data_IF_651205643551
#
_entry.id   IF_651205643551
#
_cell.length_a   1.000
_cell.length_b   1.000
_cell.length_c   1.000
_cell.angle_alpha   90.00
_cell.angle_beta   90.00
_cell.angle_gamma   90.00
#
_symmetry.space_group_name_H-M   'P 1'
#
loop_
_entity.id
_entity.type
_entity.pdbx_description
1 polymer ?
#
# COMPACT_ATOMS: atom_id res chain seq x y z
N UNK A 1 -32.68 30.29 1.51
CA UNK A 1 -31.93 30.28 2.98
C UNK A 1 -31.79 29.03 3.82
N UNK A 2 -32.14 27.90 3.74
CA UNK A 2 -31.97 26.62 3.72
C UNK A 2 -30.74 25.69 2.95
N UNK A 3 -30.82 25.79 1.70
CA UNK A 3 -29.84 25.46 0.46
C UNK A 3 -28.84 26.13 0.82
N UNK A 4 -28.30 27.35 1.05
CA UNK A 4 -27.61 28.56 0.88
C UNK A 4 -26.72 27.94 2.53
N UNK A 5 -27.29 27.47 3.60
CA UNK A 5 -26.80 26.89 4.77
C UNK A 5 -26.29 25.59 4.47
N UNK A 6 -26.77 24.81 3.69
CA UNK A 6 -26.43 23.63 3.41
C UNK A 6 -25.27 23.45 2.52
N UNK A 7 -24.93 24.53 1.55
CA UNK A 7 -23.65 24.98 0.63
C UNK A 7 -22.46 24.86 1.39
N UNK A 8 -23.04 25.98 2.33
CA UNK A 8 -21.44 26.81 3.23
C UNK A 8 -20.80 24.89 3.93
N UNK A 9 -22.19 24.72 4.48
CA UNK A 9 -21.91 23.39 5.55
C UNK A 9 -21.03 22.02 4.61
N UNK A 10 -21.07 21.66 3.07
CA UNK A 10 -20.54 21.07 2.28
C UNK A 10 -19.34 21.78 2.04
N UNK A 11 -19.25 22.52 1.99
CA UNK A 11 -17.67 23.56 1.49
C UNK A 11 -16.40 23.10 2.50
N UNK A 12 -17.27 23.64 3.87
CA UNK A 12 -16.76 23.56 4.96
C UNK A 12 -16.18 21.96 5.59
N UNK A 13 -17.36 20.72 5.54
CA UNK A 13 -16.34 19.50 5.37
C UNK A 13 -15.80 19.15 4.47
N UNK A 14 -15.46 19.76 3.20
CA UNK A 14 -14.58 19.43 2.13
C UNK A 14 -13.45 20.03 2.19
N UNK A 15 -13.12 21.25 3.00
CA UNK A 15 -12.37 21.64 3.20
C UNK A 15 -11.72 21.01 4.68
N UNK A 16 -11.98 20.55 5.47
CA UNK A 16 -11.49 19.95 6.47
C UNK A 16 -10.74 18.48 5.92
N UNK A 17 -11.80 17.99 5.35
CA UNK A 17 -11.46 16.43 4.23
C UNK A 17 -9.84 16.80 3.78
N UNK A 18 -9.71 17.95 3.01
CA UNK A 18 -8.52 18.57 2.02
C UNK A 18 -7.62 18.60 3.46
N UNK A 19 -7.79 18.99 4.42
CA UNK A 19 -6.98 19.82 5.25
C UNK A 19 -5.79 18.67 5.86
N UNK A 20 -7.42 17.49 6.37
CA UNK A 20 -6.81 15.92 7.00
C UNK A 20 -6.06 15.15 6.00
N UNK A 21 -6.34 15.14 4.59
CA UNK A 21 -5.64 15.13 4.12
C UNK A 21 -4.03 15.32 3.72
N UNK A 22 -3.87 16.74 3.61
CA UNK A 22 -3.05 17.36 2.94
C UNK A 22 -2.11 16.86 4.75
N UNK A 23 -2.58 17.46 5.57
CA UNK A 23 -1.54 16.90 7.19
C UNK A 23 -1.24 15.73 6.86
N UNK A 24 -1.70 14.37 6.57
CA UNK A 24 -1.45 12.86 6.91
C UNK A 24 -0.28 13.29 5.27
N UNK A 25 -0.50 13.47 4.34
CA UNK A 25 0.72 13.90 3.16
C UNK A 25 1.85 14.59 3.78
N UNK A 26 1.67 15.42 4.36
CA UNK A 26 2.68 16.29 5.40
C UNK A 26 3.71 15.44 6.53
N UNK A 27 2.57 14.55 7.73
CA UNK A 27 3.08 13.53 8.21
C UNK A 27 4.05 12.29 7.57
N UNK A 28 3.90 11.86 6.40
CA UNK A 28 4.08 11.15 5.38
C UNK A 28 5.52 11.36 5.20
N UNK A 29 5.71 12.87 4.56
CA UNK A 29 6.47 13.83 4.21
C UNK A 29 7.71 13.61 5.53
N UNK A 30 7.41 13.33 6.79
CA UNK A 30 7.83 14.31 7.88
C UNK A 30 8.99 12.82 8.32
N UNK A 31 8.29 11.60 7.91
CA UNK A 31 9.07 10.10 8.00
C UNK A 31 10.84 10.40 7.53
N UNK A 32 11.76 10.54 8.04
CA UNK A 32 12.88 10.55 7.85
C UNK A 32 13.57 9.31 8.21
N UNK A 33 13.67 8.61 7.25
CA UNK A 33 14.46 7.28 7.36
C UNK A 33 16.04 7.65 6.60
N UNK A 34 17.11 6.85 7.84
CA UNK A 34 18.75 6.97 7.21
C UNK A 34 18.80 7.80 6.16
N UNK A 35 19.94 8.93 5.98
CA UNK A 35 20.00 9.23 4.32
C UNK A 35 20.67 8.55 3.32
N UNK A 36 20.41 8.91 2.06
CA UNK A 36 20.24 7.51 1.55
C UNK A 36 19.55 6.38 1.53
N UNK A 37 18.83 6.23 2.31
CA UNK A 37 17.58 5.20 2.37
C UNK A 37 16.76 5.05 0.82
N UNK A 38 16.91 4.10 0.06
CA UNK A 38 16.41 3.98 -0.81
C UNK A 38 15.30 2.77 -1.34
N UNK A 39 13.90 2.57 -0.96
CA UNK A 39 13.52 1.16 -0.21
C UNK A 39 11.83 1.48 -0.71
N UNK A 40 11.04 0.40 -1.29
CA UNK A 40 9.85 0.12 -1.22
C UNK A 40 9.26 -0.77 -0.15
N UNK A 41 8.80 0.25 0.10
CA UNK A 41 8.15 -0.84 2.00
C UNK A 41 6.39 -1.53 1.71
N UNK A 42 6.30 -2.35 1.99
CA UNK A 42 5.15 -3.19 1.29
C UNK A 42 4.76 -3.67 2.98
N UNK A 43 3.22 -4.72 2.34
CA UNK A 43 2.44 -4.52 3.76
C UNK A 43 1.26 -5.13 3.02
N UNK A 44 0.73 -6.33 3.91
CA UNK A 44 -0.43 -6.64 3.77
C UNK A 44 -1.47 -7.17 4.28
N UNK A 45 -2.69 -6.65 4.39
CA UNK A 45 -4.07 -7.15 4.80
C UNK A 45 -4.74 -8.12 4.57
N UNK A 46 -5.18 -8.98 5.23
CA UNK A 46 -5.83 -10.11 4.43
C UNK A 46 -7.08 -10.61 5.39
N UNK A 47 -8.17 -11.04 4.57
CA UNK A 47 -9.23 -12.03 5.37
C UNK A 47 -9.22 -13.08 4.96
N UNK A 48 -8.52 -13.73 4.78
CA UNK A 48 -9.01 -15.25 3.55
C UNK A 48 -8.94 -15.05 2.37
N UNK A 49 -10.30 -14.32 1.90
CA UNK A 49 -10.25 -14.20 0.32
C UNK A 49 -9.85 -12.98 -0.31
N UNK A 50 -10.04 -11.77 0.54
CA UNK A 50 -9.35 -10.94 -0.55
C UNK A 50 -7.57 -10.71 0.46
N UNK A 51 -6.64 -9.91 -0.36
CA UNK A 51 -5.65 -8.93 0.72
C UNK A 51 -5.73 -7.52 0.13
N UNK A 52 -5.99 -6.42 0.68
CA UNK A 52 -5.16 -5.21 0.46
C UNK A 52 -3.75 -5.05 0.92
N UNK A 53 -3.00 -4.73 -0.70
CA UNK A 53 -1.88 -4.36 -0.30
C UNK A 53 -1.40 -2.63 -0.46
N UNK A 54 -0.10 -2.21 0.18
CA UNK A 54 -0.27 -1.33 0.70
C UNK A 54 1.28 -1.25 0.25
N UNK A 55 1.52 -0.21 -0.15
CA UNK A 55 3.41 0.12 -0.73
C UNK A 55 3.76 1.34 -0.69
N UNK A 56 4.50 1.77 0.28
CA UNK A 56 5.52 3.67 0.53
C UNK A 56 6.62 3.12 -0.46
N UNK A 57 6.95 4.36 -1.02
CA UNK A 57 7.81 4.92 -1.72
C UNK A 57 9.18 5.02 -0.92
N UNK A 58 10.21 4.99 -0.77
CA UNK A 58 10.88 6.00 0.13
C UNK A 58 12.00 6.00 -1.12
N UNK A 59 12.77 7.29 -1.03
CA UNK A 59 13.59 7.82 -1.83
C UNK A 59 14.44 9.08 -1.04
N UNK A 60 15.47 8.52 -0.73
CA UNK A 60 16.75 9.51 0.27
C UNK A 60 16.32 10.00 1.00
N UNK A 61 15.10 8.74 2.07
CA UNK A 61 15.09 8.57 3.31
C UNK A 61 13.50 8.78 3.43
N UNK A 62 12.97 9.77 2.03
CA UNK A 62 11.57 10.30 2.77
C UNK A 62 10.50 9.50 1.76
N UNK A 63 9.25 9.11 2.49
CA UNK A 63 8.35 8.43 1.81
C UNK A 63 7.96 9.67 0.48
N UNK A 64 7.85 8.97 -0.29
CA UNK A 64 7.38 10.17 -1.86
C UNK A 64 6.34 9.94 -2.45
N UNK A 65 6.06 8.77 -2.36
CA UNK A 65 4.53 8.23 -2.60
C UNK A 65 3.98 7.49 -2.28
N UNK A 66 2.88 6.91 -2.25
CA UNK A 66 1.97 5.42 -1.74
C UNK A 66 1.09 4.93 -2.67
N UNK A 67 0.82 3.58 -2.85
CA UNK A 67 -0.03 3.14 -3.71
C UNK A 67 -0.89 2.21 -2.70
N UNK A 68 -2.17 1.69 -3.36
CA UNK A 68 -2.66 0.69 -2.43
C UNK A 68 -3.93 -0.05 -3.46
N UNK A 69 -3.91 -1.41 -3.79
CA UNK A 69 -5.44 -1.92 -3.77
C UNK A 69 -5.46 -3.59 -3.23
N UNK A 70 -6.74 -3.72 -4.04
CA UNK A 70 -7.15 -5.05 -2.93
C UNK A 70 -7.10 -6.21 -4.34
N UNK A 71 -6.62 -7.31 -4.09
CA UNK A 71 -6.69 -8.60 -4.85
C UNK A 71 -6.93 -9.48 -4.62
N UNK A 72 -7.44 -10.65 -5.51
CA UNK A 72 -8.57 -11.63 -4.90
C UNK A 72 -7.26 -13.03 -4.48
N UNK A 73 -7.68 -13.54 -3.33
CA UNK A 73 -7.01 -14.46 -3.09
C UNK A 73 -6.83 -15.96 -2.99
N UNK A 74 -5.87 -16.75 -3.50
CA UNK A 74 -6.47 -18.09 -3.35
C UNK A 74 -6.46 -18.23 -1.98
N UNK A 75 -7.72 -19.47 -1.48
CA UNK A 75 -7.56 -19.97 -0.18
C UNK A 75 -5.94 -20.26 0.56
N UNK A 76 -4.96 -20.73 -0.21
CA UNK A 76 -3.83 -21.41 0.15
C UNK A 76 -2.87 -20.63 0.57
N UNK A 77 -2.87 -19.25 -0.26
CA UNK A 77 -1.39 -18.52 -0.65
C UNK A 77 -1.49 -17.97 0.79
N UNK A 78 0.08 -18.21 1.11
CA UNK A 78 0.59 -17.72 2.43
C UNK A 78 1.49 -15.76 1.94
N UNK A 79 1.60 -15.05 3.18
CA UNK A 79 2.03 -13.72 2.70
C UNK A 79 3.44 -13.95 1.86
N UNK A 80 4.03 -14.79 1.95
CA UNK A 80 5.44 -14.81 1.03
C UNK A 80 4.72 -15.02 -0.63
N UNK A 81 3.70 -16.03 -0.36
CA UNK A 81 3.27 -16.03 -1.95
C UNK A 81 2.68 -14.58 -2.45
N UNK A 82 2.01 -14.30 -1.62
CA UNK A 82 1.46 -12.42 -2.39
C UNK A 82 2.37 -11.64 -2.73
N UNK A 83 3.81 -12.36 -1.63
CA UNK A 83 5.30 -10.67 -1.50
C UNK A 83 5.86 -11.53 -3.19
N UNK A 84 5.82 -12.35 -3.34
CA UNK A 84 6.60 -13.19 -4.82
C UNK A 84 5.32 -12.56 -6.03
N UNK A 85 3.75 -12.52 -5.80
CA UNK A 85 3.01 -12.10 -6.87
C UNK A 85 3.60 -10.25 -6.72
N UNK A 86 3.45 -9.69 -5.90
CA UNK A 86 3.63 -8.66 -5.60
C UNK A 86 4.81 -8.22 -6.64
N UNK A 87 6.03 -8.63 -6.10
CA UNK A 87 7.43 -8.38 -6.84
C UNK A 87 7.10 -8.24 -8.24
N UNK A 88 6.94 -9.77 -9.13
CA UNK A 88 6.36 -10.30 -10.44
C UNK A 88 5.62 -8.98 -10.76
N UNK A 89 4.65 -9.08 -10.35
CA UNK A 89 3.79 -7.85 -11.04
C UNK A 89 4.44 -6.25 -11.25
N UNK A 90 4.44 -5.94 -9.93
CA UNK A 90 5.06 -4.75 -10.05
C UNK A 90 6.47 -4.35 -10.68
N UNK A 91 7.63 -4.97 -10.25
CA UNK A 91 8.87 -4.99 -11.23
C UNK A 91 9.41 -5.58 -12.19
N UNK A 92 8.20 -6.44 -12.58
CA UNK A 92 7.92 -7.13 -14.24
C UNK A 92 7.77 -6.32 -15.25
N UNK A 93 7.15 -5.05 -15.01
CA UNK A 93 7.02 -5.01 -16.24
C UNK A 93 8.29 -4.38 -17.20
N UNK A 94 7.90 -4.97 -18.26
CA UNK A 94 8.27 -5.35 -19.41
C UNK A 94 9.32 -3.53 -20.30
N UNK A 95 7.85 -2.76 -19.94
CA UNK A 95 8.22 -0.95 -20.15
C UNK A 95 9.05 -0.72 -19.72
N UNK A 96 9.64 -0.88 -18.07
CA UNK A 96 10.59 -0.58 -17.20
C UNK A 96 9.51 0.79 -16.87
N UNK A 97 8.59 0.97 -16.80
CA UNK A 97 7.57 2.54 -16.04
C UNK A 97 8.31 2.51 -14.50
N UNK A 98 8.52 1.34 -14.28
CA UNK A 98 8.72 1.33 -12.31
C UNK A 98 10.33 0.93 -11.85
N UNK A 99 10.51 2.04 -11.67
CA UNK A 99 12.27 1.90 -10.42
C UNK A 99 12.05 0.56 -9.71
N UNK A 100 13.23 -0.31 -10.25
CA UNK A 100 12.80 -1.20 -8.66
C UNK A 100 14.12 -0.13 -8.11
N UNK A 101 13.93 0.06 -6.37
CA UNK A 101 14.70 0.63 -5.31
C UNK A 101 15.74 -0.67 -4.91
N UNK A 102 16.70 0.07 -4.35
CA UNK A 102 17.91 -0.53 -4.07
C UNK A 102 17.31 -1.63 -2.62
N UNK A 103 15.89 -1.35 -1.75
CA UNK A 103 15.43 -2.39 -0.84
C UNK A 103 14.54 -2.67 -0.98
N UNK A 104 14.08 -3.95 -0.83
CA UNK A 104 12.16 -4.40 -0.56
C UNK A 104 12.46 -4.52 0.56
N UNK A 105 11.71 -3.57 1.61
CA UNK A 105 11.22 -3.94 3.07
C UNK A 105 9.72 -5.27 2.54
N UNK A 106 9.71 -6.00 3.14
CA UNK A 106 8.62 -7.19 3.22
C UNK A 106 7.67 -7.72 4.62
N UNK A 107 6.87 -7.67 4.86
CA UNK A 107 6.85 -8.86 6.01
C UNK A 107 6.85 -10.37 6.58
N UNK A 108 7.28 -10.61 4.97
CA UNK A 108 7.55 -12.06 5.10
C UNK A 108 8.53 -12.36 4.01
N UNK A 109 9.38 -13.40 4.16
CA UNK A 109 10.16 -13.37 2.60
C UNK A 109 9.43 -14.89 2.19
N UNK A 110 9.21 -14.95 0.56
CA UNK A 110 8.95 -15.92 0.45
C UNK A 110 9.79 -17.04 0.20
N UNK A 111 9.18 -18.07 -0.13
CA UNK A 111 11.02 -19.08 -0.24
C UNK A 111 11.84 -19.50 -1.12
N UNK A 112 10.87 -18.13 -2.65
CA UNK A 112 12.34 -18.33 -2.99
C UNK A 112 13.10 -17.15 -3.23
N UNK A 113 13.18 -16.50 -1.95
CA UNK A 113 13.27 -15.40 -1.84
C UNK A 113 14.75 -14.89 -2.28
N UNK A 114 15.69 -15.85 -2.29
CA UNK A 114 16.95 -15.79 -3.27
C UNK A 114 16.72 -15.17 -4.25
N UNK A 115 16.33 -16.33 -5.16
CA UNK A 115 16.00 -16.07 -6.62
C UNK A 115 15.26 -14.87 -6.86
N UNK A 116 14.42 -14.44 -6.15
CA UNK A 116 13.53 -13.19 -6.28
C UNK A 116 14.68 -12.00 -5.90
N UNK A 117 15.34 -12.18 -5.17
CA UNK A 117 16.26 -10.99 -5.28
C UNK A 117 17.44 -11.11 -6.27
N UNK A 118 17.96 -12.06 -6.44
CA UNK A 118 18.75 -12.20 -7.80
C UNK A 118 17.90 -11.19 -9.17
N UNK A 119 16.75 -11.86 -9.41
CA UNK A 119 16.04 -11.28 -10.33
C UNK A 119 15.49 -9.79 -10.30
N UNK A 120 15.49 -9.24 -9.28
CA UNK A 120 15.04 -8.01 -8.76
C UNK A 120 16.66 -7.09 -9.14
N UNK A 121 18.09 -7.81 -8.83
CA UNK A 121 18.82 -7.29 -8.78
C UNK A 121 19.55 -7.09 -10.51
N UNK A 122 18.85 -8.39 -11.09
CA UNK A 122 18.96 -8.34 -12.89
C UNK A 122 18.46 -7.29 -13.57
N UNK A 123 17.14 -6.69 -12.82
CA UNK A 123 16.42 -6.16 -13.36
C UNK A 123 16.64 -4.52 -12.67
N UNK A 124 17.24 -4.36 -11.67
CA UNK A 124 17.82 -3.29 -11.19
C UNK A 124 19.16 -2.47 -11.95
N UNK A 125 19.78 -3.28 -12.39
CA UNK A 125 21.55 -3.31 -13.01
C UNK A 125 22.19 -3.34 -11.67
N UNK A 126 21.92 -3.48 -10.83
CA UNK A 126 22.63 -2.79 -8.94
C UNK A 126 22.18 -3.91 -8.00
N UNK A 127 23.20 -4.56 -7.41
CA UNK A 127 22.09 -5.37 -5.86
C UNK A 127 20.73 -4.91 -5.50
N UNK A 128 19.96 -5.93 -5.30
CA UNK A 128 19.04 -4.91 -4.66
C UNK A 128 18.69 -6.33 -3.49
N UNK A 129 18.35 -5.83 -2.10
CA UNK A 129 18.37 -6.20 -0.73
C UNK A 129 16.73 -6.53 -0.33
N UNK A 130 16.27 -7.71 -0.68
CA UNK A 130 14.81 -8.13 -0.26
C UNK A 130 14.57 -8.91 1.19
N UNK A 131 14.47 -8.04 1.92
CA UNK A 131 14.39 -8.61 3.24
C UNK A 131 13.23 -8.40 4.45
N UNK A 132 12.49 -9.18 5.18
CA UNK A 132 11.92 -8.19 6.65
C UNK A 132 12.72 -7.33 7.22
N UNK A 133 12.13 -6.00 7.94
CA UNK A 133 12.63 -5.14 8.64
C UNK A 133 12.29 -5.78 9.96
N UNK A 134 13.34 -5.76 11.25
CA UNK A 134 13.30 -6.08 12.02
C UNK A 134 13.05 -5.47 13.33
N UNK A 135 13.53 -3.98 13.05
CA UNK A 135 13.89 -3.18 14.21
C UNK A 135 14.03 -1.77 13.82
N UNK A 136 14.08 -0.55 14.64
CA UNK A 136 14.15 0.67 14.58
C UNK A 136 12.80 1.60 13.18
N UNK A 137 13.33 2.78 12.87
CA UNK A 137 12.70 3.47 12.25
C UNK A 137 12.31 2.53 10.73
N UNK A 138 13.13 1.45 9.90
CA UNK A 138 12.27 0.86 9.27
C UNK A 138 11.09 -0.04 9.61
N UNK A 139 11.30 -0.64 10.71
CA UNK A 139 10.35 -1.75 11.32
C UNK A 139 8.77 -0.66 11.65
N UNK A 140 9.12 0.75 12.32
CA UNK A 140 8.21 1.49 12.59
C UNK A 140 7.36 1.69 11.12
N UNK A 141 8.07 2.00 9.88
CA UNK A 141 7.06 2.81 8.80
C UNK A 141 6.82 1.60 8.22
N UNK A 142 7.28 0.07 8.43
CA UNK A 142 6.50 -1.00 8.12
C UNK A 142 5.34 -1.45 9.00
N UNK A 143 4.87 -1.13 10.02
CA UNK A 143 3.74 -1.26 11.20
C UNK A 143 2.59 -0.35 9.89
N UNK A 144 3.70 1.14 9.92
CA UNK A 144 2.07 1.70 9.75
C UNK A 144 1.87 1.73 8.19
N UNK A 145 2.32 1.48 6.91
CA UNK A 145 2.69 0.44 5.74
C UNK A 145 1.52 -0.43 6.26
N UNK A 146 1.64 -1.37 7.16
CA UNK A 146 0.51 -2.82 7.95
C UNK A 146 -0.88 -2.16 7.90
N UNK A 147 -1.35 -1.00 8.58
CA UNK A 147 -2.13 -0.01 9.22
C UNK A 147 -2.72 0.38 8.31
N UNK A 148 -2.47 1.34 7.38
CA UNK A 148 -2.86 1.28 5.94
C UNK A 148 -3.53 0.35 5.16
N UNK A 149 -3.01 -0.63 5.06
CA UNK A 149 -3.14 -1.94 4.05
C UNK A 149 -4.99 -2.05 4.81
N UNK A 150 -4.53 -2.38 6.11
CA UNK A 150 -5.55 -2.68 6.62
C UNK A 150 -6.90 -2.19 6.69
N UNK A 151 -6.61 -0.23 6.34
CA UNK A 151 -7.40 0.78 6.77
C UNK A 151 -8.17 0.17 4.93
N UNK A 152 -7.52 0.11 4.05
CA UNK A 152 -7.51 -0.15 2.52
C UNK A 152 -8.87 -1.65 2.29
N UNK A 153 -8.37 -2.54 2.91
CA UNK A 153 -9.46 -3.97 3.23
C UNK A 153 -10.83 -2.83 3.88
N UNK A 154 -10.23 -2.68 4.86
CA UNK A 154 -12.08 -2.50 5.41
C UNK A 154 -13.06 -1.31 5.11
N UNK A 155 -12.30 -0.62 4.11
CA UNK A 155 -12.90 0.49 3.64
C UNK A 155 -13.41 -0.24 1.82
N UNK A 156 -12.73 -1.34 1.37
CA UNK A 156 -13.36 -1.69 0.46
C UNK A 156 -14.26 -2.82 0.29
N UNK A 157 -14.16 -3.66 1.98
CA UNK A 157 -15.30 -4.26 2.80
C UNK A 157 -16.87 -3.29 2.58
N UNK A 158 -16.44 -2.20 3.15
CA UNK A 158 -17.49 -1.25 3.63
C UNK A 158 -18.29 -0.84 2.04
N UNK A 159 -17.38 -0.41 1.03
CA UNK A 159 -17.86 -0.44 -0.29
C UNK A 159 -18.79 -1.54 -1.04
N UNK A 160 -18.57 -2.33 -0.46
CA UNK A 160 -18.95 -3.98 -1.15
C UNK A 160 -20.49 -4.09 -0.72
N UNK A 161 -20.26 -3.86 0.94
CA UNK A 161 -21.37 -3.85 1.57
C UNK A 161 -22.77 -3.16 1.75
N UNK A 162 -22.40 -1.48 1.19
CA UNK A 162 -23.23 -0.24 0.74
C UNK A 162 -23.85 -0.98 -0.92
N UNK A 163 -22.93 -1.60 -1.61
CA UNK A 163 -23.11 -2.01 -3.32
C UNK A 163 -24.43 -2.84 -3.49
N UNK A 164 -23.83 -3.69 -2.68
CA UNK A 164 -24.82 -5.40 -2.22
C UNK A 164 -26.36 -4.62 -1.74
N UNK A 165 -26.66 -3.76 -0.65
CA UNK A 165 -27.71 -3.33 -0.41
C UNK A 165 -28.33 -2.43 -1.24
N UNK A 166 -27.27 -1.61 -1.97
CA UNK A 166 -28.59 -0.53 -3.05
C UNK A 166 -28.99 -1.60 -4.12
N UNK A 167 -27.96 -2.49 -4.21
CA UNK A 167 -28.95 -3.65 -5.86
C UNK A 167 -29.97 -4.32 -4.85
N UNK A 168 -29.92 -4.41 -3.56
CA UNK A 168 -31.48 -5.36 -3.04
C UNK A 168 -32.56 -4.69 -3.27
N UNK A 169 -32.20 -3.03 -2.54
CA UNK A 169 -32.96 -2.22 -2.30
C UNK A 169 -33.60 -1.86 -4.39
N UNK A 170 -32.98 -1.87 -5.14
CA UNK A 170 -33.27 -1.69 -6.47
C UNK A 170 -34.00 -2.83 -7.03
N UNK A 171 -34.06 -4.03 -6.86
CA UNK A 171 -34.66 -5.18 -7.43
C UNK A 171 -36.34 -5.25 -6.16
N UNK A 172 -36.02 -5.05 -5.35
CA UNK A 172 -37.35 -4.70 -4.51
C UNK A 172 -38.44 -4.03 -5.06
N UNK A 173 -37.92 -3.06 -5.75
CA UNK A 173 -39.03 -2.24 -6.30
C UNK A 173 -39.64 -2.36 -7.59
#
# INVERSE_FOLDING_TARGET
LEASAQLEFERAARLRDDLTAARRALEKQAVVLGDGTNADVVAFADDGLQAAVSVFHVRDGRVRGERGWVVDKTEDASIGDLVHHFCTQVYGDEQGQVDVPREVLVPELPTDAQALGDWLSQRRGTRVSLRVAQRGDKKALAETVRRNAEGILTQHKLRRASDLTSRSQAIEE
#
